data_IF_684820980378
#
_entry.id   IF_684820980378
#
_cell.length_a   1.000
_cell.length_b   1.000
_cell.length_c   1.000
_cell.angle_alpha   90.00
_cell.angle_beta   90.00
_cell.angle_gamma   90.00
#
_symmetry.space_group_name_H-M   'P 1'
#
loop_
_entity.id
_entity.type
_entity.pdbx_description
1 polymer ?
#
# COMPACT_ATOMS: atom_id res chain seq x y z
N UNK A 1 10.52 -41.90 -12.11
CA UNK A 1 9.96 -40.70 -12.56
C UNK A 1 9.60 -39.78 -11.56
N UNK A 2 10.80 -39.16 -11.00
CA UNK A 2 10.84 -38.31 -10.50
C UNK A 2 11.62 -37.31 -11.29
N UNK A 3 11.85 -35.71 -11.02
CA UNK A 3 12.61 -34.50 -11.59
C UNK A 3 12.48 -33.95 -12.93
N UNK A 4 10.72 -33.89 -13.28
CA UNK A 4 10.55 -32.82 -14.37
C UNK A 4 9.61 -31.50 -14.07
N UNK A 5 9.97 -30.88 -12.68
CA UNK A 5 9.59 -30.03 -12.35
C UNK A 5 9.98 -29.01 -11.58
N UNK A 6 12.01 -29.31 -11.70
CA UNK A 6 12.79 -28.04 -11.06
C UNK A 6 12.26 -27.13 -12.11
N UNK A 7 11.54 -26.80 -12.88
CA UNK A 7 11.55 -25.50 -13.57
C UNK A 7 12.15 -23.96 -12.91
N UNK A 8 13.61 -24.36 -13.22
CA UNK A 8 14.38 -22.80 -12.87
C UNK A 8 13.34 -21.72 -12.79
N UNK A 9 12.59 -20.96 -12.40
CA UNK A 9 11.82 -20.13 -11.98
C UNK A 9 13.11 -18.53 -12.46
N UNK A 10 12.78 -18.31 -13.94
CA UNK A 10 13.74 -16.95 -14.08
C UNK A 10 14.47 -16.32 -12.93
N UNK A 11 15.10 -16.11 -12.56
CA UNK A 11 15.74 -14.82 -11.57
C UNK A 11 15.25 -13.25 -12.13
N UNK A 12 14.00 -12.94 -11.57
CA UNK A 12 13.48 -11.90 -12.30
C UNK A 12 14.49 -10.72 -11.70
N UNK A 13 15.10 -10.26 -12.50
CA UNK A 13 15.97 -9.42 -12.57
C UNK A 13 16.23 -8.21 -10.99
N UNK A 14 16.64 -8.19 -10.09
CA UNK A 14 15.95 -7.14 -9.35
C UNK A 14 16.15 -5.64 -9.72
N UNK A 15 16.13 -5.23 -10.78
CA UNK A 15 16.23 -4.00 -11.35
C UNK A 15 15.05 -3.06 -11.48
N UNK A 16 14.28 -4.02 -10.57
CA UNK A 16 12.95 -2.77 -10.11
C UNK A 16 12.88 -2.85 -8.81
N UNK A 17 14.40 -2.82 -7.82
CA UNK A 17 14.26 -2.13 -6.28
C UNK A 17 12.75 -1.85 -5.79
N UNK A 18 12.17 -2.90 -5.15
CA UNK A 18 11.18 -1.86 -4.25
C UNK A 18 11.57 -0.96 -3.35
N UNK A 19 11.39 0.01 -4.22
CA UNK A 19 11.62 1.64 -3.42
C UNK A 19 10.74 1.87 -2.83
N UNK A 20 11.26 1.80 -0.97
CA UNK A 20 10.41 2.41 -0.02
C UNK A 20 9.45 3.31 -0.64
N UNK A 21 8.65 3.88 -1.56
CA UNK A 21 8.22 5.02 -2.32
C UNK A 21 6.72 4.47 -1.70
N UNK A 22 6.19 3.85 -0.66
CA UNK A 22 5.37 4.80 0.08
C UNK A 22 5.97 6.30 1.20
N UNK A 23 6.14 6.69 0.30
CA UNK A 23 6.04 8.16 0.29
C UNK A 23 4.71 8.49 1.56
N UNK A 24 4.57 8.58 2.87
CA UNK A 24 3.41 8.99 3.38
C UNK A 24 3.13 10.26 2.86
N UNK A 25 2.11 10.30 2.11
CA UNK A 25 0.94 11.18 1.82
C UNK A 25 0.17 11.35 2.82
N UNK A 26 0.91 12.28 4.14
CA UNK A 26 0.02 12.66 4.98
C UNK A 26 -0.94 13.63 4.47
N UNK A 27 -1.87 13.55 3.53
CA UNK A 27 -2.98 14.64 2.80
C UNK A 27 -3.03 15.19 4.13
N UNK A 28 -2.16 15.85 4.82
CA UNK A 28 -3.41 17.01 4.76
C UNK A 28 -3.83 17.49 3.75
N UNK A 29 -5.00 17.69 4.05
CA UNK A 29 -6.33 17.76 2.68
C UNK A 29 -6.06 19.18 2.30
N UNK A 30 -4.74 19.64 1.35
CA UNK A 30 -4.89 20.33 0.84
C UNK A 30 -5.70 20.09 -0.79
N UNK A 31 -6.64 20.42 -0.75
CA UNK A 31 -7.35 20.09 -1.73
C UNK A 31 -6.21 20.50 -3.76
N UNK A 32 -6.33 19.63 -3.85
CA UNK A 32 -5.63 19.42 -5.51
C UNK A 32 -6.84 20.18 -6.63
N UNK A 33 -7.34 20.83 -6.02
CA UNK A 33 -8.25 22.02 -6.77
C UNK A 33 -7.51 23.16 -6.84
N UNK A 34 -6.37 23.59 -7.17
CA UNK A 34 -5.66 24.87 -7.21
C UNK A 34 -5.06 25.22 -8.59
N UNK A 35 -5.87 25.32 -9.81
CA UNK A 35 -5.65 26.43 -10.55
C UNK A 35 -5.16 27.45 -10.33
N UNK A 36 -3.97 28.34 -10.52
CA UNK A 36 -3.43 29.61 -9.53
C UNK A 36 -4.96 30.29 -9.97
N UNK A 37 -5.51 30.72 -9.35
CA UNK A 37 -6.94 31.21 -10.00
C UNK A 37 -6.20 32.70 -9.31
N UNK A 38 -6.46 33.73 -10.59
CA UNK A 38 -6.01 35.14 -10.64
C UNK A 38 -7.23 35.81 -9.12
N UNK A 39 -6.32 36.33 -7.83
CA UNK A 39 -6.40 36.73 -6.70
C UNK A 39 -6.60 38.41 -7.86
N UNK A 40 -7.74 38.88 -8.21
CA UNK A 40 -7.81 39.92 -8.08
C UNK A 40 -8.48 41.21 -6.91
N UNK A 41 -7.24 42.01 -6.64
CA UNK A 41 -7.65 42.89 -5.67
C UNK A 41 -8.41 44.21 -6.34
N UNK A 42 -9.27 44.23 -6.23
CA UNK A 42 -9.86 45.42 -6.54
C UNK A 42 -9.60 46.68 -5.54
N UNK A 43 -8.96 48.00 -5.81
CA UNK A 43 -8.91 48.80 -5.16
C UNK A 43 -10.25 49.78 -5.15
N UNK A 44 -11.08 50.25 -4.08
CA UNK A 44 -12.10 51.16 -4.23
C UNK A 44 -11.87 52.29 -3.25
N UNK A 45 -11.52 53.24 -3.54
CA UNK A 45 -10.96 54.52 -2.76
C UNK A 45 -10.23 54.50 -1.47
N UNK A 46 -9.63 53.83 -1.26
CA UNK A 46 -8.14 54.06 -0.19
C UNK A 46 -8.14 53.52 1.14
N UNK A 47 -9.22 51.82 1.01
CA UNK A 47 -9.76 51.23 2.12
C UNK A 47 -10.47 49.65 2.00
N UNK A 48 -9.30 48.83 2.07
CA UNK A 48 -9.66 47.19 1.16
C UNK A 48 -10.15 46.59 2.14
N UNK A 49 -11.45 46.22 1.44
CA UNK A 49 -12.77 46.24 2.89
C UNK A 49 -13.57 44.02 2.30
N UNK A 50 -13.02 43.95 1.49
CA UNK A 50 -13.36 42.62 1.41
C UNK A 50 -12.42 41.72 0.51
N UNK A 51 -12.23 40.67 0.58
CA UNK A 51 -11.47 39.43 0.20
C UNK A 51 -12.80 38.34 -0.30
N UNK A 52 -12.89 38.24 -1.38
CA UNK A 52 -13.74 37.02 -1.81
C UNK A 52 -13.40 35.69 -2.21
N UNK A 53 -13.21 34.65 -1.07
CA UNK A 53 -12.61 33.23 -1.77
C UNK A 53 -13.61 32.11 -1.31
N UNK A 54 -13.50 31.69 -2.27
CA UNK A 54 -14.69 30.58 -3.05
C UNK A 54 -16.07 30.87 -3.21
N UNK A 55 -15.95 32.07 -3.34
CA UNK A 55 -17.51 32.61 -3.61
C UNK A 55 -19.00 32.84 -2.27
N UNK A 56 -17.79 32.93 -1.45
CA UNK A 56 -18.24 33.67 0.26
C UNK A 56 -17.18 34.84 0.44
N UNK A 57 -18.13 36.36 0.49
CA UNK A 57 -17.24 37.80 1.18
C UNK A 57 -17.47 37.53 2.78
N UNK A 58 -15.76 38.07 2.79
CA UNK A 58 -15.82 37.86 4.50
C UNK A 58 -14.92 39.17 4.56
N UNK A 59 -16.38 39.69 5.42
CA UNK A 59 -16.19 41.24 5.68
C UNK A 59 -15.66 41.24 6.99
N UNK A 60 -14.28 42.17 6.95
CA UNK A 60 -13.23 42.48 8.40
C UNK A 60 -13.86 43.76 8.66
N UNK A 61 -14.45 43.73 10.26
CA UNK A 61 -14.40 44.68 10.49
C UNK A 61 -13.44 45.68 10.86
N UNK A 62 -12.90 46.91 10.79
CA UNK A 62 -11.80 47.13 10.97
C UNK A 62 -12.09 47.31 12.61
N UNK A 63 -11.17 47.23 13.82
CA UNK A 63 -11.85 47.36 14.79
C UNK A 63 -10.40 48.26 15.34
N UNK A 64 -10.85 49.54 15.60
CA UNK A 64 -9.99 50.94 15.83
C UNK A 64 -8.58 50.54 16.53
N UNK A 65 -7.76 50.30 16.02
CA UNK A 65 -6.56 50.25 16.44
C UNK A 65 -5.65 51.60 17.22
N UNK A 66 -6.10 51.68 18.56
CA UNK A 66 -5.54 52.88 19.30
C UNK A 66 -4.11 52.58 19.78
N UNK A 67 -3.33 53.52 19.21
CA UNK A 67 -2.12 54.22 19.31
C UNK A 67 -1.87 53.09 20.95
N UNK A 68 -0.34 52.55 20.35
CA UNK A 68 0.81 52.25 21.15
C UNK A 68 1.68 51.66 20.35
N UNK A 69 2.97 52.79 20.53
CA UNK A 69 4.18 51.86 19.86
C UNK A 69 4.60 52.81 18.56
N UNK A 70 5.96 53.06 18.37
CA UNK A 70 6.62 53.97 16.92
C UNK A 70 5.97 52.74 15.96
N UNK A 71 6.11 53.21 15.12
CA UNK A 71 6.24 52.85 13.35
C UNK A 71 7.17 51.93 13.16
N UNK A 72 7.55 50.73 13.63
CA UNK A 72 8.21 49.22 12.91
C UNK A 72 7.53 49.22 11.96
N UNK A 73 8.35 49.62 11.07
CA UNK A 73 6.96 48.93 9.46
C UNK A 73 7.15 47.68 9.41
N UNK A 74 5.74 47.21 9.25
CA UNK A 74 5.80 45.94 8.48
C UNK A 74 7.05 45.14 7.96
N UNK A 75 7.31 46.04 7.15
CA UNK A 75 9.11 45.48 6.60
C UNK A 75 9.96 45.22 7.46
N UNK A 76 10.24 45.74 8.83
CA UNK A 76 11.57 45.64 9.57
C UNK A 76 11.17 43.72 10.11
N UNK A 77 9.60 44.12 10.68
CA UNK A 77 9.80 42.53 11.30
C UNK A 77 9.52 41.71 10.15
N UNK A 78 9.46 42.05 9.42
CA UNK A 78 9.55 40.48 8.08
C UNK A 78 10.88 40.28 7.34
N UNK A 79 11.75 41.38 7.73
CA UNK A 79 13.61 41.83 8.14
C UNK A 79 14.19 40.76 8.94
N UNK A 80 13.78 40.59 9.75
CA UNK A 80 14.26 40.19 11.61
C UNK A 80 13.75 38.44 11.01
N UNK A 81 12.15 38.13 10.48
CA UNK A 81 11.84 36.90 10.46
C UNK A 81 12.58 35.93 9.00
N UNK A 82 13.53 36.83 8.66
CA UNK A 82 14.09 36.08 7.06
C UNK A 82 15.42 35.92 7.50
N UNK A 83 16.26 36.78 8.72
CA UNK A 83 17.58 36.32 8.92
C UNK A 83 18.25 35.13 9.73
N UNK A 84 17.17 34.58 10.15
CA UNK A 84 17.59 33.61 11.25
C UNK A 84 16.76 31.98 10.64
N UNK A 85 16.78 31.62 9.16
CA UNK A 85 17.03 30.70 8.98
C UNK A 85 18.57 29.97 8.89
N UNK A 86 19.05 30.04 9.74
CA UNK A 86 20.35 29.13 10.19
C UNK A 86 20.02 28.17 8.96
N UNK A 87 21.45 27.65 8.30
CA UNK A 87 21.67 26.56 7.46
C UNK A 87 21.68 24.92 8.58
N UNK A 88 20.20 25.04 9.29
CA UNK A 88 19.96 24.08 9.84
C UNK A 88 19.67 22.58 9.30
N UNK A 89 20.86 21.57 9.63
CA UNK A 89 20.61 20.52 9.62
C UNK A 89 20.44 19.69 8.20
N UNK A 90 20.79 20.08 6.96
CA UNK A 90 21.03 18.94 6.14
C UNK A 90 21.13 17.44 6.64
N UNK A 91 19.67 16.93 7.28
CA UNK A 91 19.53 16.06 7.63
C UNK A 91 20.62 14.59 7.07
N UNK A 92 21.81 14.28 7.95
CA UNK A 92 22.26 13.18 7.68
C UNK A 92 21.72 11.46 7.92
N UNK A 93 20.89 11.44 7.07
CA UNK A 93 20.44 9.93 7.35
C UNK A 93 21.34 9.41 6.84
N UNK A 94 20.72 7.98 6.71
CA UNK A 94 21.78 6.86 5.52
C UNK A 94 21.39 7.34 4.50
N UNK A 95 22.09 6.74 3.85
CA UNK A 95 21.59 6.75 1.88
C UNK A 95 20.41 5.61 1.89
N UNK A 96 19.98 6.06 0.81
CA UNK A 96 19.01 5.12 0.59
C UNK A 96 19.51 3.40 0.47
N UNK A 97 20.61 3.34 0.20
CA UNK A 97 21.36 1.82 -0.26
C UNK A 97 21.71 1.61 1.11
N UNK A 98 22.54 2.17 1.90
CA UNK A 98 22.66 1.94 3.02
C UNK A 98 21.30 1.15 4.00
N UNK A 99 20.32 2.11 3.96
CA UNK A 99 19.29 2.16 4.61
C UNK A 99 18.33 0.69 3.99
N UNK A 100 18.15 0.05 2.65
CA UNK A 100 17.81 -1.30 1.62
C UNK A 100 18.82 -2.14 2.52
N UNK A 101 20.31 -2.41 2.83
CA UNK A 101 21.39 -3.12 3.16
C UNK A 101 20.74 -2.96 4.55
N UNK A 102 20.42 -1.90 5.61
CA UNK A 102 19.70 -2.61 6.91
C UNK A 102 18.62 -3.23 7.29
N UNK A 103 17.37 -3.00 6.15
CA UNK A 103 16.06 -3.66 5.80
C UNK A 103 16.22 -4.93 5.62
N UNK A 104 17.60 -5.18 4.49
CA UNK A 104 17.42 -6.75 4.50
C UNK A 104 18.32 -7.68 5.31
N UNK A 105 19.37 -7.17 6.06
CA UNK A 105 19.70 -7.83 7.65
C UNK A 105 18.64 -8.02 8.28
N UNK A 106 17.89 -7.18 8.49
CA UNK A 106 17.42 -6.93 9.65
C UNK A 106 15.65 -7.14 9.74
N UNK A 107 15.24 -7.77 7.94
CA UNK A 107 14.23 -8.39 7.97
C UNK A 107 13.93 -9.30 8.63
N UNK A 108 14.60 -10.79 9.06
CA UNK A 108 14.13 -11.66 9.29
C UNK A 108 13.69 -11.53 11.35
N UNK A 109 14.03 -10.70 11.74
CA UNK A 109 14.27 -10.08 13.46
C UNK A 109 12.92 -9.09 13.32
N UNK A 110 12.77 -8.52 12.08
CA UNK A 110 12.02 -7.45 12.31
C UNK A 110 12.89 -6.34 12.27
N UNK A 111 12.84 -5.06 11.57
CA UNK A 111 13.49 -3.94 12.12
C UNK A 111 12.76 -2.19 11.60
N UNK A 112 13.27 -1.21 11.83
CA UNK A 112 12.18 -0.19 11.04
C UNK A 112 13.23 0.40 10.05
N UNK A 113 12.04 0.69 8.89
CA UNK A 113 13.05 1.17 8.05
C UNK A 113 13.42 2.49 8.91
N UNK A 114 14.83 3.03 8.27
CA UNK A 114 15.04 4.17 9.03
C UNK A 114 14.61 5.15 7.97
N UNK A 115 14.18 5.04 6.88
CA UNK A 115 13.83 6.18 5.87
C UNK A 115 11.93 6.58 5.97
N UNK A 116 11.51 5.52 6.71
CA UNK A 116 10.26 5.96 6.55
C UNK A 116 9.33 5.36 8.22
N UNK A 117 10.06 5.08 8.68
CA UNK A 117 10.06 4.18 10.09
C UNK A 117 8.66 2.99 10.23
N UNK A 118 8.71 2.61 9.38
CA UNK A 118 7.96 1.18 8.98
C UNK A 118 8.40 0.25 9.20
N UNK A 119 8.06 -0.54 9.94
CA UNK A 119 8.47 -1.84 10.64
C UNK A 119 8.13 -3.22 9.46
N UNK A 120 9.92 -3.47 9.02
CA UNK A 120 10.22 -4.40 7.89
C UNK A 120 10.23 -5.57 8.76
N UNK A 121 9.43 -6.86 8.56
CA UNK A 121 9.44 -8.07 8.86
C UNK A 121 9.37 -9.01 7.83
N UNK A 122 10.19 -10.25 7.62
CA UNK A 122 9.55 -11.56 6.26
C UNK A 122 8.67 -12.49 7.73
N UNK A 123 7.31 -12.49 7.09
CA UNK A 123 6.72 -13.63 7.48
C UNK A 123 6.61 -14.97 6.87
N UNK A 124 6.81 -16.08 7.90
CA UNK A 124 6.63 -17.43 7.61
C UNK A 124 4.63 -17.25 7.46
N UNK A 125 4.11 -17.85 6.52
CA UNK A 125 3.22 -18.10 6.31
C UNK A 125 2.65 -19.51 6.21
N UNK A 126 2.08 -20.12 7.28
CA UNK A 126 1.99 -21.36 7.16
C UNK A 126 0.55 -21.55 6.58
N UNK A 127 0.63 -23.05 5.64
CA UNK A 127 -0.59 -23.33 4.91
C UNK A 127 -1.99 -23.45 5.89
N UNK A 128 -2.53 -23.50 6.44
CA UNK A 128 -3.57 -23.47 7.29
C UNK A 128 -4.88 -24.75 7.08
N UNK A 129 -5.26 -25.72 8.04
CA UNK A 129 -6.71 -26.21 7.53
C UNK A 129 -7.94 -25.45 7.21
N UNK A 130 -7.49 -24.69 7.71
CA UNK A 130 -8.99 -23.31 6.53
C UNK A 130 -8.40 -23.09 5.36
N UNK A 131 -6.99 -22.50 4.94
CA UNK A 131 -7.37 -22.66 3.71
C UNK A 131 -7.01 -23.51 2.74
N UNK A 132 -6.65 -24.91 3.37
CA UNK A 132 -7.10 -26.21 2.42
C UNK A 132 -8.18 -26.13 2.34
N UNK A 133 -9.30 -26.38 3.02
CA UNK A 133 -11.04 -26.38 3.02
C UNK A 133 -11.39 -25.48 2.19
N UNK A 134 -10.72 -23.92 2.12
CA UNK A 134 -11.62 -23.31 1.02
C UNK A 134 -11.10 -24.01 -0.64
N UNK A 135 -9.86 -24.35 -0.61
CA UNK A 135 -9.34 -24.90 -1.85
C UNK A 135 -10.12 -26.15 -2.35
N UNK A 136 -10.21 -26.71 -1.25
CA UNK A 136 -11.10 -27.89 -1.65
C UNK A 136 -12.73 -28.08 -2.22
N UNK A 137 -12.84 -26.91 -1.74
CA UNK A 137 -14.32 -26.32 -1.67
C UNK A 137 -14.68 -25.35 -3.06
N UNK A 138 -13.50 -24.75 -3.49
CA UNK A 138 -13.15 -24.12 -4.72
C UNK A 138 -13.25 -25.20 -5.92
N UNK A 139 -12.44 -26.24 -5.52
CA UNK A 139 -12.17 -27.33 -7.07
C UNK A 139 -13.49 -27.80 -7.02
N UNK A 140 -13.92 -28.43 -5.76
CA UNK A 140 -15.25 -29.35 -5.86
C UNK A 140 -16.54 -27.56 -6.54
N UNK A 141 -16.73 -26.72 -6.45
CA UNK A 141 -17.47 -26.15 -7.01
C UNK A 141 -16.89 -25.89 -8.85
N UNK A 142 -16.25 -25.43 -9.13
CA UNK A 142 -15.47 -25.83 -10.53
C UNK A 142 -15.55 -27.09 -11.33
N UNK A 143 -15.41 -28.60 -10.79
CA UNK A 143 -16.32 -29.86 -11.37
C UNK A 143 -17.72 -29.91 -11.18
N UNK A 144 -18.47 -28.91 -10.51
CA UNK A 144 -19.62 -28.92 -10.79
C UNK A 144 -20.36 -28.04 -11.40
N UNK A 145 -19.78 -26.74 -12.18
CA UNK A 145 -19.60 -26.02 -13.54
C UNK A 145 -18.82 -26.21 -14.44
N UNK A 146 -19.42 -26.98 -15.52
CA UNK A 146 -18.61 -27.85 -16.52
C UNK A 146 -17.61 -26.81 -17.15
N UNK A 147 -17.36 -25.74 -16.62
CA UNK A 147 -16.78 -24.46 -17.89
C UNK A 147 -15.46 -24.44 -16.63
N UNK A 148 -14.56 -23.67 -16.63
CA UNK A 148 -13.54 -23.51 -15.97
C UNK A 148 -13.38 -22.03 -15.28
N UNK A 149 -14.48 -21.87 -14.65
CA UNK A 149 -15.30 -20.17 -14.52
C UNK A 149 -14.50 -19.73 -13.27
N UNK A 150 -14.51 -18.56 -13.60
CA UNK A 150 -14.75 -18.02 -12.00
C UNK A 150 -15.65 -17.79 -11.12
N UNK A 151 -15.16 -18.62 -10.06
CA UNK A 151 -16.34 -18.47 -9.06
C UNK A 151 -15.90 -17.04 -7.64
N UNK A 152 -17.49 -16.29 -7.75
CA UNK A 152 -17.93 -15.69 -6.56
C UNK A 152 -17.50 -16.30 -5.58
N UNK A 153 -16.28 -15.84 -4.84
CA UNK A 153 -16.47 -16.64 -3.03
C UNK A 153 -16.80 -15.38 -2.38
N UNK A 154 -17.62 -14.34 -2.69
CA UNK A 154 -17.79 -13.41 -2.18
C UNK A 154 -19.48 -13.78 -1.41
N UNK A 155 -20.55 -14.05 -2.47
CA UNK A 155 -21.90 -14.12 -2.98
C UNK A 155 -22.07 -16.13 -2.91
N UNK A 156 -21.01 -16.81 -2.64
CA UNK A 156 -21.36 -17.65 -2.99
C UNK A 156 -21.53 -18.46 -1.39
N UNK A 157 -22.89 -19.07 -1.37
CA UNK A 157 -22.91 -19.49 0.41
C UNK A 157 -21.95 -20.73 1.01
N UNK A 158 -21.53 -21.57 -0.25
CA UNK A 158 -20.21 -21.99 0.37
C UNK A 158 -19.79 -22.21 1.09
N UNK A 159 -18.87 -20.75 1.03
CA UNK A 159 -17.76 -20.19 1.08
C UNK A 159 -17.40 -19.07 2.45
N UNK A 160 -18.89 -18.90 2.86
CA UNK A 160 -19.08 -17.33 3.81
C UNK A 160 -18.44 -18.07 5.36
N UNK A 161 -18.20 -19.52 5.30
CA UNK A 161 -17.70 -20.07 6.52
C UNK A 161 -16.10 -19.63 6.84
N UNK A 162 -15.68 -20.19 5.32
CA UNK A 162 -13.99 -20.07 5.31
C UNK A 162 -13.30 -18.86 4.99
N UNK A 163 -14.18 -17.48 4.43
CA UNK A 163 -13.48 -16.90 3.87
C UNK A 163 -13.22 -15.81 4.55
N UNK A 164 -14.66 -15.78 5.85
CA UNK A 164 -14.38 -14.56 7.09
C UNK A 164 -13.38 -14.26 7.63
N UNK A 165 -12.09 -14.54 7.36
CA UNK A 165 -10.81 -14.23 8.10
C UNK A 165 -9.62 -13.84 6.54
N UNK A 166 -10.15 -13.71 5.24
CA UNK A 166 -9.43 -13.41 3.97
C UNK A 166 -7.93 -14.09 4.19
N UNK A 167 -7.83 -15.46 4.45
CA UNK A 167 -6.49 -15.99 5.00
C UNK A 167 -6.14 -16.87 3.78
N UNK A 168 -7.28 -16.84 2.56
CA UNK A 168 -7.04 -17.56 1.71
C UNK A 168 -6.89 -17.14 0.57
N UNK A 169 -6.71 -15.84 0.49
CA UNK A 169 -5.88 -15.04 -0.48
C UNK A 169 -4.06 -15.30 -0.29
N UNK A 170 -3.76 -16.10 0.39
CA UNK A 170 -2.45 -16.12 1.27
C UNK A 170 -2.01 -17.44 0.01
N UNK A 171 -3.02 -18.51 -0.22
CA UNK A 171 -2.87 -19.69 -1.54
C UNK A 171 -1.98 -19.08 -2.49
N UNK A 172 -2.50 -17.47 -3.06
CA UNK A 172 -1.61 -17.13 -4.39
C UNK A 172 -0.31 -17.42 -4.36
N UNK A 173 0.23 -16.91 -2.75
CA UNK A 173 1.67 -17.31 -2.92
C UNK A 173 2.65 -18.81 -3.22
N UNK A 174 1.80 -19.61 -3.23
CA UNK A 174 1.85 -21.30 -3.38
C UNK A 174 1.30 -21.65 -5.34
N UNK A 175 0.83 -20.67 -5.03
CA UNK A 175 0.56 -20.85 -6.70
C UNK A 175 -1.06 -21.91 -7.01
N UNK A 176 -1.53 -22.04 -5.51
CA UNK A 176 -2.30 -22.84 -6.04
C UNK A 176 -3.86 -22.35 -5.89
N UNK A 177 -4.49 -21.09 -5.93
CA UNK A 177 -4.99 -20.14 -6.69
C UNK A 177 -4.94 -19.40 -7.70
N UNK A 178 -6.06 -18.46 -8.14
CA UNK A 178 -5.93 -17.03 -8.83
C UNK A 178 -6.98 -16.09 -8.50
N UNK A 179 -6.74 -14.64 -8.49
CA UNK A 179 -7.48 -14.14 -8.54
C UNK A 179 -8.29 -13.63 -9.82
N UNK A 180 -9.26 -12.75 -10.24
CA UNK A 180 -9.39 -12.55 -11.45
C UNK A 180 -9.07 -11.23 -11.50
N UNK A 181 -8.68 -10.77 -12.38
CA UNK A 181 -8.17 -9.22 -12.34
C UNK A 181 -9.23 -8.67 -12.17
N UNK A 182 -8.88 -7.01 -11.60
CA UNK A 182 -10.30 -6.30 -11.20
C UNK A 182 -10.65 -5.41 -11.96
N UNK A 183 -11.37 -4.92 -13.01
CA UNK A 183 -11.75 -4.03 -14.05
C UNK A 183 -12.52 -3.00 -13.60
N UNK A 184 -12.89 -2.86 -12.22
CA UNK A 184 -13.88 -2.33 -11.35
C UNK A 184 -13.08 -1.09 -10.74
N UNK A 185 -12.88 -0.38 -10.52
CA UNK A 185 -11.55 0.71 -10.11
C UNK A 185 -12.68 1.10 -8.70
N UNK A 186 -14.01 1.11 -8.49
CA UNK A 186 -14.35 1.25 -7.48
C UNK A 186 -14.47 0.13 -6.53
N UNK A 187 -14.20 -1.37 -6.69
CA UNK A 187 -14.28 -2.26 -5.81
C UNK A 187 -12.61 -2.24 -5.48
N UNK A 188 -12.08 -2.81 -4.40
CA UNK A 188 -10.68 -3.41 -4.17
C UNK A 188 -10.29 -4.20 -4.87
N UNK A 189 -10.92 -5.60 -4.72
CA UNK A 189 -10.94 -6.96 -5.83
C UNK A 189 -12.18 -7.18 -6.51
N UNK A 190 -11.93 -8.02 -7.41
CA UNK A 190 -12.80 -8.77 -8.35
C UNK A 190 -13.88 -9.21 -7.12
N UNK A 191 -13.18 -10.27 -6.68
CA UNK A 191 -13.84 -11.10 -5.82
C UNK A 191 -14.16 -12.29 -6.12
N UNK A 192 -14.05 -12.30 -7.56
CA UNK A 192 -13.67 -13.93 -8.42
C UNK A 192 -12.51 -14.46 -8.24
N UNK A 193 -12.67 -16.22 -8.05
CA UNK A 193 -11.72 -16.83 -7.73
C UNK A 193 -11.70 -18.43 -8.23
N UNK A 194 -10.18 -18.54 -8.95
CA UNK A 194 -10.32 -20.12 -9.27
C UNK A 194 -9.01 -20.83 -8.79
N UNK A 195 -9.28 -21.74 -8.67
CA UNK A 195 -7.88 -22.84 -8.79
C UNK A 195 -6.74 -22.98 -9.65
N UNK A 196 -5.67 -23.10 -9.33
CA UNK A 196 -4.97 -23.63 -10.62
C UNK A 196 -4.71 -25.01 -11.05
N UNK A 197 -3.76 -25.25 -12.27
CA UNK A 197 -3.60 -26.99 -12.10
C UNK A 197 -3.31 -27.27 -11.26
N UNK A 198 -2.54 -26.37 -10.58
CA UNK A 198 -1.31 -26.91 -9.31
C UNK A 198 -2.40 -27.16 -7.95
N UNK A 199 -3.31 -26.14 -8.01
CA UNK A 199 -4.26 -26.36 -6.85
C UNK A 199 -5.11 -27.45 -6.77
N UNK A 200 -5.65 -27.46 -8.18
CA UNK A 200 -6.34 -29.09 -8.42
C UNK A 200 -5.46 -30.32 -8.13
N UNK A 201 -4.40 -30.34 -8.66
CA UNK A 201 -3.18 -31.85 -8.21
C UNK A 201 -2.92 -31.76 -7.06
N UNK A 202 -3.16 -30.77 -6.07
CA UNK A 202 -3.09 -31.00 -4.46
C UNK A 202 -3.73 -31.45 -3.78
N UNK A 203 -5.32 -30.94 -4.25
CA UNK A 203 -6.24 -31.51 -3.80
C UNK A 203 -6.63 -32.34 -4.20
N UNK A 204 -6.54 -33.10 -5.13
CA UNK A 204 -6.89 -34.69 -6.02
C UNK A 204 -5.10 -35.09 -4.69
N UNK A 205 -3.86 -34.81 -4.23
CA UNK A 205 -3.22 -35.68 -3.89
C UNK A 205 -2.56 -35.91 -4.75
N UNK A 206 -1.81 -35.44 -5.69
CA UNK A 206 -1.15 -35.52 -6.47
C UNK A 206 0.09 -34.91 -6.70
N UNK A 207 0.70 -34.03 -6.13
CA UNK A 207 1.41 -33.31 -5.60
C UNK A 207 1.77 -32.62 -4.18
N UNK A 208 3.15 -33.06 -3.81
CA UNK A 208 3.41 -32.15 -2.17
C UNK A 208 3.51 -30.53 -2.92
N UNK A 209 3.54 -29.55 -1.67
CA UNK A 209 3.62 -28.25 -1.50
C UNK A 209 4.45 -28.11 -0.32
N UNK A 210 5.39 -27.24 -0.43
CA UNK A 210 5.82 -26.71 0.89
C UNK A 210 5.31 -26.23 1.91
N UNK A 211 4.94 -26.92 3.07
CA UNK A 211 4.61 -26.60 4.60
C UNK A 211 4.46 -24.92 4.82
N UNK A 212 5.21 -23.82 4.28
CA UNK A 212 5.33 -22.98 4.48
C UNK A 212 6.03 -21.72 3.48
N UNK A 213 5.92 -20.66 3.65
CA UNK A 213 6.10 -19.69 2.55
C UNK A 213 6.64 -18.40 3.39
N UNK A 214 7.70 -18.20 2.84
CA UNK A 214 8.49 -16.57 3.29
C UNK A 214 7.99 -15.66 2.39
N UNK A 215 7.04 -14.71 3.21
CA UNK A 215 7.19 -13.10 2.71
C UNK A 215 7.19 -11.91 3.11
N UNK A 216 7.44 -11.20 1.93
CA UNK A 216 8.12 -9.40 2.35
C UNK A 216 7.29 -8.63 1.77
N UNK A 217 6.77 -8.09 1.87
CA UNK A 217 6.17 -6.50 0.78
C UNK A 217 5.17 -7.40 -0.09
N UNK A 218 4.08 -8.49 0.38
CA UNK A 218 3.51 -9.15 -0.89
C UNK A 218 4.48 -9.88 -1.84
N UNK A 219 5.69 -10.23 -1.20
CA UNK A 219 6.69 -10.72 -2.66
C UNK A 219 7.02 -12.04 -2.12
N UNK A 220 6.98 -13.18 -3.11
CA UNK A 220 7.73 -14.24 -1.87
C UNK A 220 9.63 -14.18 -2.02
N UNK A 221 9.82 -14.68 -0.75
CA UNK A 221 11.03 -14.65 -0.68
C UNK A 221 11.78 -16.03 -0.73
N UNK A 222 11.47 -17.35 -0.35
CA UNK A 222 11.22 -18.08 -0.53
C UNK A 222 10.42 -19.41 -0.18
N UNK A 223 10.40 -20.72 0.34
CA UNK A 223 9.78 -22.06 0.30
C UNK A 223 10.40 -22.31 1.52
N UNK A 224 9.78 -23.05 2.41
CA UNK A 224 10.63 -24.36 3.26
C UNK A 224 10.69 -25.12 2.57
N UNK A 225 11.70 -26.20 2.89
CA UNK A 225 12.06 -27.63 2.47
C UNK A 225 11.11 -28.55 2.94
N UNK A 226 10.38 -28.22 4.32
CA UNK A 226 9.23 -29.37 4.57
C UNK A 226 8.30 -29.29 3.66
N UNK A 227 7.48 -30.03 3.44
CA UNK A 227 6.06 -30.22 2.05
C UNK A 227 5.34 -30.89 3.03
N UNK A 228 4.12 -30.70 2.58
CA UNK A 228 2.67 -31.49 3.19
C UNK A 228 1.97 -31.76 1.82
N UNK A 229 1.71 -32.92 2.61
CA UNK A 229 0.70 -34.41 1.44
C UNK A 229 -0.34 -33.88 1.83
#
# INVERSE_FOLDING_TARGET
MSDLWTQEIPKIPDELGSTCTRHRWQWVRASEHFNPIPAEVTFLGGEATAVTLLGQTYSYYAASIYSWGPLVTLVDMVKEATTEYDEADVSTGPSLEESRLLVEEGSEKGVKCPCCDQYCKIYKQKLYTTMAKFLVELVAAVEDVSDSTWIDVRHDPRFLRVTRNGNYAYLLHWGLVEQQPNLDSAKRTSGMWRPTAKGISFVKGLIDVPTHVHIFDNKIRGWATTTFR
#
